data_IF_119915701867
#
_entry.id   IF_119915701867
#
_cell.length_a   1.000
_cell.length_b   1.000
_cell.length_c   1.000
_cell.angle_alpha   90.00
_cell.angle_beta   90.00
_cell.angle_gamma   90.00
#
_symmetry.space_group_name_H-M   'P 1'
#
loop_
_entity.id
_entity.type
_entity.pdbx_description
1 polymer ?
#
# COMPACT_ATOMS: atom_id res chain seq x y z
N UNK A 1 -28.77 -35.28 11.55
CA UNK A 1 -28.30 -35.48 12.75
C UNK A 1 -26.65 -35.51 12.69
N UNK A 2 -25.98 -36.18 11.64
CA UNK A 2 -24.63 -35.67 10.87
C UNK A 2 -24.41 -34.42 10.73
N UNK A 3 -24.95 -34.04 9.88
CA UNK A 3 -24.63 -32.51 9.47
C UNK A 3 -24.88 -31.51 10.44
N UNK A 4 -25.60 -31.61 11.63
CA UNK A 4 -25.75 -30.62 12.40
C UNK A 4 -24.47 -30.61 13.88
N UNK A 5 -24.27 -32.46 13.80
CA UNK A 5 -23.20 -32.26 13.94
C UNK A 5 -21.45 -31.57 13.75
N UNK A 6 -22.00 -31.59 11.81
CA UNK A 6 -20.46 -31.33 11.58
C UNK A 6 -20.45 -29.65 11.17
N UNK A 7 -21.70 -28.79 11.32
CA UNK A 7 -21.42 -27.52 11.46
C UNK A 7 -21.60 -27.03 12.90
N UNK A 8 -21.73 -27.59 14.01
CA UNK A 8 -21.14 -27.63 15.45
C UNK A 8 -19.79 -27.54 15.58
N UNK A 9 -19.16 -28.71 15.15
CA UNK A 9 -17.72 -28.91 14.80
C UNK A 9 -16.93 -27.82 14.24
N UNK A 10 -17.40 -27.49 13.00
CA UNK A 10 -16.95 -26.13 12.26
C UNK A 10 -16.92 -24.83 13.05
N UNK A 11 -17.81 -24.39 13.61
CA UNK A 11 -18.15 -23.78 14.13
C UNK A 11 -17.10 -23.22 15.47
N UNK A 12 -17.38 -24.60 16.11
CA UNK A 12 -16.12 -24.64 17.34
C UNK A 12 -14.58 -24.68 16.70
N UNK A 13 -14.35 -25.12 15.93
CA UNK A 13 -13.27 -24.83 14.90
C UNK A 13 -12.63 -23.12 15.02
N UNK A 14 -13.86 -22.87 14.17
CA UNK A 14 -13.65 -21.22 14.11
C UNK A 14 -13.49 -20.41 14.84
N UNK A 15 -13.92 -20.42 16.20
CA UNK A 15 -14.15 -19.69 17.25
C UNK A 15 -12.65 -20.29 17.90
N UNK A 16 -12.11 -21.10 18.32
CA UNK A 16 -10.76 -21.77 18.59
C UNK A 16 -9.54 -20.69 17.74
N UNK A 17 -10.31 -20.84 16.87
CA UNK A 17 -8.82 -20.61 15.54
C UNK A 17 -8.91 -18.68 15.58
N UNK A 18 -10.39 -18.24 15.89
CA UNK A 18 -10.21 -16.71 16.07
C UNK A 18 -9.67 -16.12 17.34
N UNK A 19 -9.87 -17.19 18.90
CA UNK A 19 -9.35 -16.93 19.93
C UNK A 19 -8.04 -16.84 20.04
N UNK A 20 -7.08 -17.96 19.13
CA UNK A 20 -5.79 -18.10 19.07
C UNK A 20 -5.36 -16.75 18.02
N UNK A 21 -5.53 -16.53 17.26
CA UNK A 21 -5.56 -15.21 16.50
C UNK A 21 -5.49 -13.95 17.59
N UNK A 22 -6.49 -13.18 18.59
CA UNK A 22 -6.72 -12.58 18.91
C UNK A 22 -5.77 -12.62 20.34
N UNK A 23 -5.05 -13.62 20.99
CA UNK A 23 -3.87 -14.19 21.36
C UNK A 23 -2.45 -13.11 21.29
N UNK A 24 -2.65 -14.37 20.09
CA UNK A 24 -1.46 -13.63 19.03
C UNK A 24 -1.39 -12.33 18.46
N UNK A 25 -2.20 -11.50 18.48
CA UNK A 25 -2.44 -10.03 18.20
C UNK A 25 -2.17 -9.38 19.84
N UNK A 26 -2.26 -10.12 21.05
CA UNK A 26 -2.44 -8.88 22.50
C UNK A 26 -1.04 -9.13 22.33
N UNK A 27 -0.17 -10.86 21.95
CA UNK A 27 0.49 -11.29 22.31
C UNK A 27 2.18 -10.27 21.49
N UNK A 28 1.74 -10.03 20.62
CA UNK A 28 2.57 -8.82 19.44
C UNK A 28 2.52 -7.67 20.14
N UNK A 29 1.02 -7.05 20.67
CA UNK A 29 0.86 -6.06 21.08
C UNK A 29 1.65 -5.20 22.59
N UNK A 30 2.00 -6.56 23.33
CA UNK A 30 2.80 -6.38 24.42
C UNK A 30 4.18 -6.50 24.12
N UNK A 31 4.81 -7.17 23.12
CA UNK A 31 5.97 -7.11 22.62
C UNK A 31 6.21 -5.83 21.74
N UNK A 32 5.51 -4.82 21.39
CA UNK A 32 5.28 -3.81 20.57
C UNK A 32 5.54 -2.58 21.66
N UNK A 33 4.89 -2.89 22.93
CA UNK A 33 4.94 -2.25 23.91
C UNK A 33 6.22 -1.94 25.09
N UNK A 34 6.67 -3.18 24.64
CA UNK A 34 7.73 -3.28 25.87
C UNK A 34 9.06 -2.85 24.72
N UNK A 35 9.03 -3.09 23.62
CA UNK A 35 9.92 -2.13 22.37
C UNK A 35 10.16 -0.40 22.37
N UNK A 36 8.70 -0.35 22.38
CA UNK A 36 8.09 1.26 22.30
C UNK A 36 8.48 2.11 23.53
N UNK A 37 8.39 1.09 24.72
CA UNK A 37 9.21 1.85 26.81
C UNK A 37 10.41 1.71 26.20
N UNK A 38 11.63 0.82 25.95
CA UNK A 38 12.71 0.76 25.54
C UNK A 38 13.60 2.06 24.67
N UNK A 39 12.29 2.79 24.36
CA UNK A 39 12.83 3.91 22.99
C UNK A 39 12.20 5.20 23.29
N UNK A 40 11.94 5.85 24.45
CA UNK A 40 10.95 7.00 24.80
C UNK A 40 11.08 7.89 23.58
N UNK A 41 12.70 8.35 23.80
CA UNK A 41 12.75 9.54 22.93
C UNK A 41 12.21 9.44 21.37
N UNK A 42 12.22 8.30 21.24
CA UNK A 42 11.89 8.01 19.25
C UNK A 42 10.04 8.05 19.45
N UNK A 43 9.33 7.55 20.77
CA UNK A 43 7.81 7.76 20.78
C UNK A 43 7.88 9.24 20.96
N UNK A 44 8.12 10.03 21.86
CA UNK A 44 7.76 11.77 22.31
C UNK A 44 8.33 12.52 20.90
N UNK A 45 9.41 12.64 19.07
CA UNK A 45 9.77 12.62 18.32
C UNK A 45 9.29 12.22 17.29
N UNK A 46 8.41 11.01 17.44
CA UNK A 46 7.88 10.80 16.15
C UNK A 46 7.91 11.17 14.83
N UNK A 47 7.28 12.65 15.34
CA UNK A 47 6.94 13.25 13.99
C UNK A 47 7.83 13.79 13.63
N UNK A 48 8.84 14.35 14.48
CA UNK A 48 10.34 15.00 13.65
C UNK A 48 11.26 13.79 13.67
N UNK A 49 11.11 12.65 13.60
CA UNK A 49 11.84 11.55 12.74
C UNK A 49 11.33 11.48 11.69
N UNK A 50 10.20 11.31 11.54
CA UNK A 50 9.17 11.04 9.85
C UNK A 50 9.52 12.18 9.16
N UNK A 51 9.35 13.75 9.83
CA UNK A 51 9.43 14.82 8.86
C UNK A 51 11.10 14.84 8.14
N UNK A 52 11.89 14.36 9.02
CA UNK A 52 13.90 14.47 9.15
C UNK A 52 14.17 13.29 8.14
N UNK A 53 13.31 12.03 8.25
CA UNK A 53 13.54 11.22 7.00
C UNK A 53 12.82 12.01 5.84
N UNK A 54 11.81 12.44 5.63
CA UNK A 54 11.08 12.61 4.44
C UNK A 54 12.30 13.77 3.78
N UNK A 55 12.39 15.36 4.53
CA UNK A 55 13.68 16.08 4.04
C UNK A 55 14.60 15.51 3.79
N UNK A 56 15.65 14.97 4.38
CA UNK A 56 16.68 14.04 3.93
C UNK A 56 16.29 13.43 2.89
N UNK A 57 15.29 12.64 2.54
CA UNK A 57 14.99 11.83 1.20
C UNK A 57 14.79 12.61 0.20
N UNK A 58 13.99 13.67 0.14
CA UNK A 58 13.39 14.38 -1.02
C UNK A 58 15.02 15.53 -1.39
N UNK A 59 15.41 16.08 -0.10
CA UNK A 59 16.74 16.49 -0.13
C UNK A 59 18.18 15.39 -1.19
N UNK A 60 18.10 14.29 -0.66
CA UNK A 60 18.92 13.11 -1.19
C UNK A 60 18.49 12.88 -3.11
N UNK A 61 17.34 13.26 -3.25
CA UNK A 61 16.63 12.47 -4.62
C UNK A 61 17.31 14.12 -5.56
N UNK A 62 16.81 14.77 -4.63
CA UNK A 62 17.36 16.32 -5.81
C UNK A 62 18.74 16.25 -5.85
N UNK A 63 19.23 16.05 -5.10
CA UNK A 63 21.08 16.06 -5.30
C UNK A 63 21.06 14.71 -6.13
N UNK A 64 20.75 13.67 -5.81
CA UNK A 64 21.17 12.61 -6.94
C UNK A 64 20.89 12.79 -8.26
N UNK A 65 19.47 13.63 -8.49
CA UNK A 65 19.14 13.50 -9.95
C UNK A 65 20.40 15.03 -10.31
N UNK A 66 20.89 16.36 -9.38
CA UNK A 66 21.73 17.03 -10.01
C UNK A 66 22.80 16.66 -10.31
N UNK A 67 23.54 15.59 -9.64
CA UNK A 67 25.21 14.68 -9.86
C UNK A 67 24.88 14.22 -11.12
N UNK A 68 23.71 13.68 -11.55
CA UNK A 68 23.86 12.92 -12.67
C UNK A 68 23.70 13.97 -13.53
N UNK A 69 23.30 14.95 -13.72
CA UNK A 69 23.07 16.07 -14.90
C UNK A 69 24.26 16.79 -14.82
N UNK A 70 25.32 16.59 -13.74
CA UNK A 70 26.32 17.48 -13.71
C UNK A 70 27.56 16.63 -14.40
N UNK A 71 26.75 15.01 -14.76
CA UNK A 71 27.75 14.09 -15.31
C UNK A 71 29.44 13.30 -14.12
N UNK A 72 28.65 13.39 -12.94
CA UNK A 72 29.28 13.28 -11.79
C UNK A 72 29.04 11.84 -10.87
N UNK A 73 27.79 10.98 -11.33
CA UNK A 73 27.63 10.33 -11.20
C UNK A 73 27.05 9.30 -12.27
N UNK A 74 27.48 7.93 -12.58
CA UNK A 74 26.86 7.28 -13.58
C UNK A 74 25.72 6.76 -13.12
N UNK A 75 25.18 6.55 -14.92
CA UNK A 75 23.79 6.32 -14.76
C UNK A 75 22.88 5.15 -13.65
N UNK A 76 24.04 4.01 -13.76
CA UNK A 76 23.39 3.18 -13.10
C UNK A 76 23.44 3.51 -10.69
N UNK A 77 24.81 4.34 -10.44
CA UNK A 77 24.72 5.18 -9.68
C UNK A 77 23.09 5.78 -9.22
N UNK A 78 22.78 6.65 -10.23
CA UNK A 78 21.53 7.50 -9.56
C UNK A 78 20.71 6.77 -10.15
N UNK A 79 20.43 5.60 -10.74
CA UNK A 79 19.22 4.21 -10.11
C UNK A 79 19.34 3.36 -9.16
N UNK A 80 20.30 3.66 -8.77
CA UNK A 80 20.54 2.52 -7.21
C UNK A 80 20.07 3.46 -5.98
N UNK A 81 20.66 4.70 -6.13
CA UNK A 81 20.51 5.69 -5.19
C UNK A 81 18.94 6.18 -5.23
N UNK A 82 18.43 6.26 -6.41
CA UNK A 82 17.09 7.09 -6.79
C UNK A 82 16.07 5.89 -5.99
N UNK A 83 16.51 4.70 -6.34
CA UNK A 83 15.36 3.29 -5.27
C UNK A 83 15.60 3.18 -3.69
N UNK A 84 16.67 4.04 -3.35
CA UNK A 84 17.29 4.03 -1.90
C UNK A 84 16.06 4.86 -1.56
N UNK A 85 16.32 6.29 -2.01
CA UNK A 85 15.44 7.28 -1.55
C UNK A 85 14.24 7.01 -1.74
N UNK A 86 13.36 6.43 -2.54
CA UNK A 86 12.07 6.13 -2.77
C UNK A 86 11.74 5.08 -1.79
N UNK A 87 12.61 4.30 -1.87
CA UNK A 87 12.12 2.98 -0.66
C UNK A 87 12.10 3.72 0.55
N UNK A 88 12.39 4.54 0.98
CA UNK A 88 12.50 5.41 2.15
C UNK A 88 10.94 5.96 2.88
N UNK A 89 10.86 6.83 1.11
CA UNK A 89 9.45 7.51 0.98
C UNK A 89 7.99 6.99 0.94
N UNK A 90 8.58 5.64 0.41
CA UNK A 90 7.34 4.51 0.16
C UNK A 90 6.84 4.09 1.40
N UNK A 91 8.47 3.84 2.65
CA UNK A 91 7.47 3.17 4.43
C UNK A 91 6.70 4.22 4.85
N UNK A 92 7.62 5.47 4.21
CA UNK A 92 6.80 7.13 5.33
C UNK A 92 5.44 6.48 4.56
N UNK A 93 5.03 7.12 3.38
CA UNK A 93 3.92 6.26 2.99
C UNK A 93 2.99 5.77 3.72
N UNK A 94 3.60 4.36 3.46
CA UNK A 94 3.01 3.29 4.36
C UNK A 94 2.71 3.77 5.96
N UNK A 95 3.32 4.55 6.73
CA UNK A 95 3.08 5.18 8.06
C UNK A 95 2.14 5.98 8.13
N UNK A 96 2.09 6.75 7.08
CA UNK A 96 1.14 8.35 6.77
C UNK A 96 -0.14 7.48 6.50
N UNK A 97 -0.17 6.70 5.58
CA UNK A 97 -1.57 6.40 5.27
C UNK A 97 -2.13 5.44 6.81
N UNK A 98 -1.47 5.07 7.48
CA UNK A 98 -1.77 4.32 9.06
C UNK A 98 -2.16 5.58 10.46
N UNK A 99 -1.75 7.14 9.78
CA UNK A 99 -1.56 7.74 11.01
C UNK A 99 -0.65 7.45 11.56
N UNK A 100 0.54 7.36 11.62
CA UNK A 100 1.42 7.29 12.31
C UNK A 100 1.81 8.73 12.75
N UNK A 101 2.55 9.04 11.69
CA UNK A 101 2.99 10.96 11.41
C UNK A 101 2.08 12.21 11.50
N UNK A 102 2.07 12.75 12.43
CA UNK A 102 1.34 14.33 12.37
C UNK A 102 -0.34 14.26 12.73
N UNK A 103 -0.54 12.33 13.36
CA UNK A 103 -2.05 12.52 13.91
C UNK A 103 -3.24 13.18 13.87
N UNK A 104 -2.48 14.33 14.85
CA UNK A 104 -3.51 15.65 15.48
C UNK A 104 -3.04 16.88 14.62
N UNK A 105 -2.51 16.72 13.67
CA UNK A 105 -2.16 18.10 12.55
C UNK A 105 -2.04 17.63 11.29
N UNK A 106 -3.31 17.56 10.28
CA UNK A 106 -3.61 17.49 9.67
C UNK A 106 -3.17 18.36 8.34
N UNK A 107 -2.79 19.59 8.78
CA UNK A 107 -1.79 20.26 7.54
C UNK A 107 -0.80 19.58 7.71
N UNK A 108 -0.12 19.31 8.56
CA UNK A 108 1.60 18.51 8.06
C UNK A 108 1.45 17.42 7.75
N UNK A 109 0.08 16.73 7.97
CA UNK A 109 -0.26 15.21 8.03
C UNK A 109 0.07 15.21 5.97
N UNK A 110 -1.09 16.02 5.64
CA UNK A 110 -1.88 16.59 3.95
C UNK A 110 -0.34 16.48 3.47
N UNK A 111 0.14 17.20 3.74
CA UNK A 111 1.18 18.34 3.08
C UNK A 111 2.61 16.55 2.84
N UNK A 112 2.81 16.50 4.29
CA UNK A 112 3.75 14.68 4.02
C UNK A 112 3.33 13.90 2.91
N UNK A 113 1.53 13.89 2.74
CA UNK A 113 0.82 12.81 1.97
C UNK A 113 1.28 13.24 0.41
N UNK A 114 0.95 14.72 0.33
CA UNK A 114 1.01 15.29 -1.21
C UNK A 114 2.75 15.52 -1.48
N UNK A 115 3.68 15.72 -0.34
CA UNK A 115 5.00 15.71 -1.16
C UNK A 115 5.20 13.72 -1.36
N UNK A 116 4.78 13.01 -0.37
CA UNK A 116 6.04 12.13 -1.55
C UNK A 116 5.03 11.19 -2.24
N UNK A 117 3.85 12.06 -2.45
CA UNK A 117 2.76 11.72 -4.14
C UNK A 117 3.76 12.19 -5.09
N UNK A 118 3.97 13.74 -4.64
CA UNK A 118 4.48 14.32 -5.86
C UNK A 118 6.47 13.43 -6.52
N UNK A 119 7.06 13.54 -5.03
CA UNK A 119 8.28 12.56 -5.53
C UNK A 119 8.14 11.23 -5.93
N UNK A 120 7.06 10.44 -6.03
CA UNK A 120 6.37 9.11 -6.50
C UNK A 120 5.54 9.08 -7.33
N UNK A 121 5.52 9.67 -8.34
CA UNK A 121 4.38 9.99 -9.34
C UNK A 121 3.93 9.23 -10.12
N UNK A 122 4.63 8.13 -10.04
CA UNK A 122 3.91 6.82 -10.81
C UNK A 122 3.18 6.05 -9.88
N UNK A 123 2.98 6.55 -8.73
CA UNK A 123 2.22 5.50 -7.77
C UNK A 123 1.02 5.95 -7.44
N UNK A 124 0.40 4.85 -6.81
CA UNK A 124 -1.27 5.25 -6.39
C UNK A 124 -1.37 6.81 -5.44
N UNK A 125 -2.31 7.27 -6.17
CA UNK A 125 -2.82 8.47 -5.08
C UNK A 125 -3.04 8.20 -3.43
N UNK A 126 -2.17 8.49 -2.12
CA UNK A 126 -1.87 8.06 -1.13
C UNK A 126 -3.09 8.24 -0.51
N UNK A 127 -4.25 8.78 -0.48
CA UNK A 127 -5.50 8.97 -0.02
C UNK A 127 -6.21 8.34 -0.35
N UNK A 128 -6.26 7.80 -1.95
CA UNK A 128 -7.23 6.82 -1.96
C UNK A 128 -6.54 5.23 -1.90
N UNK A 129 -5.45 5.27 -1.47
CA UNK A 129 -4.48 4.26 -1.25
C UNK A 129 -4.60 3.62 0.24
N UNK A 130 -4.82 4.79 0.62
CA UNK A 130 -4.82 4.49 2.55
C UNK A 130 -6.06 3.71 2.56
N UNK A 131 -7.32 4.24 1.68
CA UNK A 131 -8.33 3.43 1.99
C UNK A 131 -8.50 2.30 1.19
N UNK A 132 -8.13 1.93 0.55
CA UNK A 132 -7.90 0.55 -0.05
C UNK A 132 -6.68 -0.07 1.20
N UNK A 133 -5.62 0.37 1.81
CA UNK A 133 -4.82 -0.24 2.83
C UNK A 133 -5.56 -0.76 4.05
N UNK A 134 -6.28 0.24 4.80
CA UNK A 134 -6.85 0.11 5.74
C UNK A 134 -8.25 -0.74 5.21
N UNK A 135 -8.87 -1.28 4.12
CA UNK A 135 -9.71 -2.05 3.77
C UNK A 135 -8.51 -3.60 4.02
N UNK A 136 -7.72 -3.64 3.01
CA UNK A 136 -6.27 -4.46 2.90
C UNK A 136 -6.12 -5.20 4.59
N UNK A 137 -6.31 -4.43 5.68
CA UNK A 137 -5.84 -5.20 6.73
C UNK A 137 -6.97 -5.69 7.46
N UNK A 138 -8.25 -5.53 6.73
CA UNK A 138 -9.55 -6.33 7.78
C UNK A 138 -9.58 -7.36 6.20
N UNK A 139 -9.06 -7.62 4.93
CA UNK A 139 -9.75 -8.53 3.99
C UNK A 139 -8.70 -9.33 3.84
N UNK A 140 -7.38 -9.59 4.29
CA UNK A 140 -6.30 -9.80 3.61
C UNK A 140 -6.37 -11.08 2.79
N UNK A 141 -5.64 -11.55 1.77
CA UNK A 141 -5.59 -12.70 1.25
C UNK A 141 -7.19 -13.13 0.50
N UNK A 142 -7.83 -12.29 1.11
CA UNK A 142 -9.35 -12.50 -0.04
C UNK A 142 -9.20 -12.10 -1.38
N UNK A 143 -10.56 -12.48 -2.04
CA UNK A 143 -10.98 -12.13 -3.50
C UNK A 143 -11.23 -10.39 -3.88
N UNK A 144 -11.67 -9.91 -2.32
CA UNK A 144 -12.38 -8.35 -1.94
C UNK A 144 -10.65 -7.35 -1.37
N UNK A 145 -9.94 -7.82 -1.63
CA UNK A 145 -8.38 -7.38 -1.36
C UNK A 145 -7.74 -6.38 -2.45
N UNK A 146 -8.54 -5.54 -2.47
CA UNK A 146 -8.39 -5.12 -3.93
C UNK A 146 -6.51 -4.36 -4.23
N UNK A 147 -5.48 -4.20 -3.03
CA UNK A 147 -4.41 -4.10 -2.83
C UNK A 147 -3.73 -4.74 -2.87
N UNK A 148 -3.61 -6.24 -2.29
CA UNK A 148 -3.07 -7.38 -2.59
C UNK A 148 -2.86 -7.65 -4.69
N UNK A 149 -4.61 -7.90 -4.59
CA UNK A 149 -4.76 -8.17 -6.20
C UNK A 149 -4.20 -7.03 -7.18
N UNK A 150 -4.22 -6.09 -6.75
CA UNK A 150 -3.15 -4.60 -7.46
C UNK A 150 -1.67 -5.22 -7.71
N UNK A 151 -1.19 -5.46 -7.14
CA UNK A 151 -0.11 -5.94 -6.76
C UNK A 151 0.30 -7.50 -7.95
N UNK A 152 -0.34 -8.44 -8.18
CA UNK A 152 -0.71 -9.77 -8.58
C UNK A 152 -0.76 -10.88 -7.52
N UNK A 153 -0.85 -10.53 -6.51
CA UNK A 153 -1.25 -11.51 -5.66
C UNK A 153 -2.30 -11.97 -5.42
N UNK A 154 -1.73 -13.51 -6.04
CA UNK A 154 -3.70 -14.66 -5.71
C UNK A 154 -3.80 -14.62 -7.66
N UNK A 155 -3.22 -14.56 -8.53
CA UNK A 155 -2.73 -14.66 -9.51
C UNK A 155 -1.82 -15.97 -9.42
N UNK A 156 -2.09 -16.67 -10.05
CA UNK A 156 -1.57 -18.32 -10.55
C UNK A 156 0.36 -17.87 -10.98
N UNK A 157 1.11 -18.24 -11.01
CA UNK A 157 2.55 -18.15 -11.45
C UNK A 157 2.87 -18.59 -12.58
N UNK A 158 2.69 -17.81 -13.54
CA UNK A 158 3.20 -17.73 -15.22
C UNK A 158 3.66 -16.56 -15.58
N UNK A 159 4.12 -17.18 -16.99
CA UNK A 159 5.15 -16.31 -17.60
C UNK A 159 4.42 -14.85 -17.62
N UNK A 160 3.07 -14.62 -17.79
CA UNK A 160 2.03 -13.47 -17.69
C UNK A 160 2.58 -12.72 -16.14
N UNK A 161 2.23 -13.64 -15.44
CA UNK A 161 2.52 -12.65 -13.73
C UNK A 161 4.10 -12.49 -13.57
N UNK A 162 5.11 -13.34 -14.13
CA UNK A 162 6.83 -12.93 -13.85
C UNK A 162 6.68 -11.46 -14.96
N UNK A 163 6.22 -11.55 -15.96
CA UNK A 163 6.53 -10.48 -16.75
C UNK A 163 5.42 -8.78 -16.01
N UNK A 164 4.54 -9.12 -15.42
CA UNK A 164 3.76 -8.17 -13.95
C UNK A 164 4.10 -7.73 -13.13
N UNK A 165 5.10 -8.81 -12.65
CA UNK A 165 5.78 -8.18 -11.06
C UNK A 165 7.04 -7.60 -11.56
N UNK A 166 7.91 -7.60 -12.67
CA UNK A 166 8.71 -6.46 -13.25
C UNK A 166 8.54 -5.61 -13.73
N UNK A 167 7.51 -5.19 -13.78
CA UNK A 167 6.66 -3.65 -14.57
C UNK A 167 5.03 -3.56 -14.44
N UNK A 168 4.79 -2.73 -13.98
CA UNK A 168 3.81 -1.76 -13.15
C UNK A 168 2.83 -1.77 -14.25
N UNK A 169 3.32 -1.41 -15.87
CA UNK A 169 2.45 -1.01 -16.52
C UNK A 169 1.91 -2.17 -17.88
N UNK A 170 2.75 -3.06 -17.67
CA UNK A 170 2.64 -4.35 -18.09
C UNK A 170 1.60 -5.56 -17.12
N UNK A 171 1.82 -5.21 -16.25
CA UNK A 171 0.81 -5.65 -14.78
C UNK A 171 -1.00 -4.75 -15.28
N UNK A 172 -0.51 -3.50 -15.41
CA UNK A 172 -1.97 -2.81 -15.95
C UNK A 172 -2.58 -3.68 -17.35
N UNK A 173 -2.26 -3.49 -18.64
CA UNK A 173 -1.97 -3.99 -20.08
C UNK A 173 -2.35 -5.18 -19.68
N UNK A 174 -1.56 -6.52 -19.62
CA UNK A 174 -2.50 -7.46 -19.42
C UNK A 174 -3.37 -8.22 -18.26
N UNK A 175 -3.98 -7.38 -17.61
CA UNK A 175 -4.93 -7.25 -16.47
C UNK A 175 -6.36 -6.37 -16.81
N UNK A 176 -5.80 -5.73 -18.43
CA UNK A 176 -7.43 -4.76 -18.58
C UNK A 176 -8.69 -5.60 -18.45
N UNK A 177 -8.54 -7.07 -19.23
CA UNK A 177 -10.11 -7.22 -19.09
C UNK A 177 -10.15 -7.52 -17.99
N UNK A 178 -9.32 -8.10 -16.49
CA UNK A 178 -9.84 -8.89 -15.99
C UNK A 178 -9.81 -7.52 -14.65
N UNK A 179 -10.12 -5.95 -15.20
CA UNK A 179 -10.54 -4.81 -14.37
C UNK A 179 -11.97 -4.87 -14.42
N UNK A 180 -12.48 -5.55 -15.37
CA UNK A 180 -13.71 -5.33 -16.00
C UNK A 180 -15.15 -6.64 -15.64
N UNK A 181 -13.80 -7.16 -16.06
CA UNK A 181 -14.66 -9.28 -15.59
C UNK A 181 -15.02 -9.33 -13.94
N UNK A 182 -13.71 -9.01 -13.15
CA UNK A 182 -14.09 -9.44 -11.91
C UNK A 182 -14.67 -8.93 -10.28
N UNK A 183 -15.14 -7.46 -11.05
CA UNK A 183 -15.84 -6.67 -10.24
C UNK A 183 -17.23 -7.48 -10.49
N UNK A 184 -17.72 -7.38 -11.69
CA UNK A 184 -19.03 -8.24 -12.56
C UNK A 184 -19.09 -9.42 -11.61
N UNK A 185 -18.26 -10.55 -11.48
CA UNK A 185 -17.99 -11.63 -10.82
C UNK A 185 -18.24 -11.82 -9.31
N UNK A 186 -17.73 -10.54 -8.64
CA UNK A 186 -17.49 -10.43 -7.11
C UNK A 186 -19.24 -10.11 -6.86
N UNK A 187 -19.75 -9.49 -7.57
CA UNK A 187 -21.23 -8.86 -7.26
C UNK A 187 -21.90 -10.27 -7.69
N UNK A 188 -21.84 -11.23 -8.59
CA UNK A 188 -22.80 -12.07 -8.91
C UNK A 188 -22.78 -13.11 -7.47
N UNK A 189 -20.94 -13.11 -7.01
CA UNK A 189 -21.27 -13.97 -5.81
C UNK A 189 -21.79 -13.23 -4.27
N UNK A 190 -21.95 -12.09 -4.94
CA UNK A 190 -22.52 -11.32 -3.54
C UNK A 190 -21.10 -11.13 -2.30
N UNK A 191 -20.16 -11.03 -2.81
CA UNK A 191 -19.20 -10.76 -1.87
C UNK A 191 -19.14 -8.79 -2.05
N UNK A 192 -19.63 -8.27 -3.03
CA UNK A 192 -19.22 -6.79 -3.30
C UNK A 192 -20.85 -6.75 -3.52
N UNK A 193 -21.12 -5.54 -3.27
CA UNK A 193 -22.61 -4.97 -3.65
C UNK A 193 -22.26 -3.48 -4.41
N UNK A 194 -23.39 -3.21 -5.12
CA UNK A 194 -23.26 -2.04 -6.02
C UNK A 194 -22.49 -0.64 -5.76
N UNK A 195 -22.64 -0.15 -4.76
CA UNK A 195 -22.06 0.80 -4.58
C UNK A 195 -20.58 0.56 -4.15
N UNK A 196 -20.11 -0.73 -3.55
CA UNK A 196 -18.49 -1.02 -4.15
C UNK A 196 -18.42 -0.83 -5.75
N UNK A 197 -19.05 -1.57 -6.11
CA UNK A 197 -18.76 -1.53 -7.15
C UNK A 197 -18.89 -0.39 -8.34
N UNK A 198 -19.38 0.82 -7.95
CA UNK A 198 -18.87 2.59 -7.78
C UNK A 198 -17.89 3.36 -7.73
N UNK A 199 -17.73 2.67 -6.26
CA UNK A 199 -16.66 3.46 -5.59
C UNK A 199 -15.71 2.84 -6.17
N UNK A 200 -15.08 1.27 -6.45
CA UNK A 200 -14.33 0.93 -7.17
C UNK A 200 -13.76 1.76 -8.64
N UNK A 201 -15.02 1.80 -9.30
CA UNK A 201 -14.79 2.72 -10.46
C UNK A 201 -13.76 3.87 -10.34
N UNK A 202 -14.41 4.86 -9.01
CA UNK A 202 -13.83 6.07 -8.72
C UNK A 202 -12.66 6.22 -8.16
N UNK A 203 -12.30 5.46 -7.38
CA UNK A 203 -10.85 4.48 -7.08
C UNK A 203 -10.08 4.20 -8.50
N UNK A 204 -10.20 3.35 -9.02
CA UNK A 204 -9.59 3.24 -10.34
C UNK A 204 -9.38 4.61 -11.44
N UNK A 205 -10.42 5.35 -11.39
CA UNK A 205 -9.82 6.71 -11.83
C UNK A 205 -9.00 7.97 -11.35
N UNK A 206 -8.76 7.27 -9.84
CA UNK A 206 -8.50 8.81 -8.87
C UNK A 206 -6.81 7.89 -9.08
N UNK A 207 -6.74 6.85 -9.00
CA UNK A 207 -5.67 6.15 -8.67
C UNK A 207 -4.28 6.47 -8.92
N UNK A 208 -4.39 7.56 -10.32
CA UNK A 208 -3.67 7.38 -10.88
C UNK A 208 -3.48 8.92 -11.28
N UNK A 209 -4.74 9.78 -11.09
CA UNK A 209 -4.63 11.20 -11.23
C UNK A 209 -4.23 12.18 -10.28
N UNK A 210 -3.70 13.38 -10.63
CA UNK A 210 -3.58 14.21 -11.85
C UNK A 210 -2.48 14.11 -12.48
N UNK A 211 -0.87 13.52 -11.54
CA UNK A 211 0.24 13.07 -12.17
C UNK A 211 0.60 12.01 -12.38
N UNK A 212 0.44 11.01 -12.80
CA UNK A 212 0.06 10.01 -13.27
C UNK A 212 -0.01 10.05 -14.57
N UNK A 213 -1.05 11.09 -15.22
CA UNK A 213 -1.69 11.06 -16.69
C UNK A 213 -0.95 12.45 -17.26
N UNK A 214 -0.29 13.38 -16.62
CA UNK A 214 0.28 14.76 -17.32
C UNK A 214 1.60 14.07 -17.66
N UNK A 215 2.70 13.03 -17.17
CA UNK A 215 3.63 12.28 -17.06
C UNK A 215 4.09 12.05 -18.35
N UNK A 216 2.89 10.95 -18.93
CA UNK A 216 2.66 10.13 -19.61
C UNK A 216 1.99 11.10 -21.43
N UNK A 217 1.44 12.06 -21.16
CA UNK A 217 0.87 12.86 -22.20
C UNK A 217 1.83 13.80 -22.90
N UNK A 218 3.06 13.54 -22.58
CA UNK A 218 4.24 14.62 -23.27
C UNK A 218 5.01 13.44 -23.64
N UNK A 219 4.71 12.47 -25.23
CA UNK A 219 5.74 12.13 -26.24
C UNK A 219 5.32 12.88 -27.53
#
# INVERSE_FOLDING_TARGET
MTEIRNDQSKEQDFNRLRAKDRQIQSDLMAVSEKVRARHPFLIKHRDAVGMTIFLVSLAGMALNGWLWLEGIIPAWVVIVLSAFWTSLLHELEHDLIHYMYFRKQPVWHNLMMAGVYIARPLTQNPWVRRHLHLHHHKVSGTETDLEERAITNGEKWDWRRFLMVGDSMFAFYLRAGKYFKEPRKLLAQGKVNRNDLKNLRIIAALSFFPLGTTIYAKR
#
